data_IF_114463825882
#
_entry.id   IF_114463825882
#
_cell.length_a   1.000
_cell.length_b   1.000
_cell.length_c   1.000
_cell.angle_alpha   90.00
_cell.angle_beta   90.00
_cell.angle_gamma   90.00
#
_symmetry.space_group_name_H-M   'P 1'
#
loop_
_entity.id
_entity.type
_entity.pdbx_description
1 polymer ?
#
# COMPACT_ATOMS: atom_id res chain seq x y z
N UNK A 1 19.52 -7.12 -9.54
CA UNK A 1 19.07 -9.16 -8.84
C UNK A 1 17.78 -8.63 -8.57
N UNK A 2 17.17 -9.73 -8.38
CA UNK A 2 15.61 -9.86 -7.56
C UNK A 2 15.90 -10.05 -6.17
N UNK A 3 14.60 -9.38 -5.57
CA UNK A 3 14.50 -8.98 -4.18
C UNK A 3 13.18 -10.40 -3.35
N UNK A 4 13.62 -11.19 -2.64
CA UNK A 4 12.50 -11.81 -2.60
C UNK A 4 11.48 -11.37 -1.63
N UNK A 5 9.99 -11.65 -2.23
CA UNK A 5 8.80 -10.65 -1.79
C UNK A 5 8.23 -11.52 -0.68
N UNK A 6 8.01 -11.25 0.47
CA UNK A 6 7.28 -12.06 1.26
C UNK A 6 6.00 -12.57 0.60
N UNK A 7 5.07 -11.59 0.16
CA UNK A 7 3.88 -12.31 -0.94
C UNK A 7 3.75 -13.28 -1.88
N UNK A 8 5.14 -13.73 -2.00
CA UNK A 8 5.26 -15.29 -3.22
C UNK A 8 4.57 -16.38 -2.50
N UNK A 9 4.82 -16.30 -0.69
CA UNK A 9 4.16 -17.95 -0.30
C UNK A 9 2.67 -17.58 -0.88
N UNK A 10 1.99 -16.43 -0.51
CA UNK A 10 0.54 -16.20 -0.69
C UNK A 10 0.40 -16.23 -1.73
N UNK A 11 1.20 -16.13 -3.23
CA UNK A 11 1.11 -16.18 -4.34
C UNK A 11 0.48 -17.49 -4.51
N UNK A 12 1.42 -18.70 -3.95
CA UNK A 12 1.23 -19.78 -4.16
C UNK A 12 0.65 -20.75 -3.68
N UNK A 13 0.34 -20.02 -2.84
CA UNK A 13 -1.33 -20.82 -1.49
C UNK A 13 -3.05 -20.50 -2.42
N UNK A 14 -2.65 -19.17 -3.14
CA UNK A 14 -4.00 -18.24 -3.33
C UNK A 14 -3.98 -19.54 -4.94
N UNK A 15 -2.97 -19.73 -5.17
CA UNK A 15 -2.78 -20.26 -7.02
C UNK A 15 -3.06 -21.91 -6.47
N UNK A 16 -2.77 -22.49 -5.40
CA UNK A 16 -3.54 -24.20 -5.16
C UNK A 16 -5.32 -23.98 -4.92
N UNK A 17 -5.48 -22.83 -4.90
CA UNK A 17 -6.98 -22.64 -4.17
C UNK A 17 -7.96 -21.97 -4.91
N UNK A 18 -7.57 -21.33 -5.78
CA UNK A 18 -8.59 -20.37 -6.92
C UNK A 18 -7.81 -20.83 -8.13
N UNK A 19 -8.80 -20.68 -8.92
CA UNK A 19 -8.55 -20.72 -10.50
C UNK A 19 -7.84 -19.65 -11.25
N UNK A 20 -8.38 -18.51 -10.38
CA UNK A 20 -8.01 -17.23 -11.23
C UNK A 20 -7.35 -16.27 -9.81
N UNK A 21 -5.54 -16.04 -10.03
CA UNK A 21 -5.12 -15.02 -9.27
C UNK A 21 -4.76 -13.65 -9.66
N UNK A 22 -5.02 -12.32 -9.19
CA UNK A 22 -4.91 -11.36 -9.79
C UNK A 22 -3.65 -10.60 -8.70
N UNK A 23 -2.47 -10.47 -8.75
CA UNK A 23 -1.88 -9.42 -8.39
C UNK A 23 -1.86 -7.66 -8.91
N UNK A 24 -2.87 -7.07 -8.42
CA UNK A 24 -2.82 -5.97 -8.30
C UNK A 24 -1.76 -4.72 -7.48
N UNK A 25 -1.45 -3.07 -8.36
CA UNK A 25 -0.82 -2.66 -6.98
C UNK A 25 -0.46 -1.36 -8.24
N UNK A 26 0.48 -0.41 -7.36
CA UNK A 26 1.08 0.56 -8.61
C UNK A 26 1.54 0.17 -9.50
N UNK A 27 2.16 1.25 -10.21
CA UNK A 27 3.23 0.52 -11.48
C UNK A 27 5.01 0.51 -10.93
N UNK A 28 5.35 -0.22 -10.97
CA UNK A 28 7.22 -0.66 -11.03
C UNK A 28 7.27 -0.73 -9.78
N UNK A 29 5.92 -1.79 -8.97
CA UNK A 29 6.30 -2.26 -7.83
C UNK A 29 6.82 -3.45 -7.58
N UNK A 30 6.81 -4.65 -9.06
CA UNK A 30 7.52 -5.61 -9.22
C UNK A 30 6.69 -6.73 -9.57
N UNK A 31 4.99 -6.41 -10.24
CA UNK A 31 3.97 -7.18 -10.36
C UNK A 31 4.89 -8.64 -11.14
N UNK A 32 4.52 -7.93 -12.04
CA UNK A 32 4.97 -9.16 -13.30
C UNK A 32 6.53 -9.67 -12.72
N UNK A 33 7.27 -9.01 -12.61
CA UNK A 33 8.72 -9.68 -11.75
C UNK A 33 8.65 -10.87 -10.90
N UNK A 34 7.57 -10.64 -9.68
CA UNK A 34 7.37 -11.28 -8.99
C UNK A 34 6.82 -12.49 -9.54
N UNK A 35 5.56 -12.76 -10.34
CA UNK A 35 4.88 -14.14 -10.83
C UNK A 35 5.97 -14.63 -11.51
N UNK A 36 6.67 -14.39 -12.59
CA UNK A 36 7.44 -14.43 -13.69
C UNK A 36 8.38 -15.56 -12.36
N UNK A 37 8.85 -14.91 -11.71
CA UNK A 37 9.92 -15.96 -10.25
C UNK A 37 9.30 -16.98 -9.94
N UNK A 38 7.82 -17.07 -9.52
CA UNK A 38 6.83 -17.64 -8.95
C UNK A 38 6.36 -18.63 -10.29
N UNK A 39 6.78 -18.62 -11.16
CA UNK A 39 5.96 -19.39 -12.45
C UNK A 39 6.75 -20.55 -12.40
N UNK A 40 6.07 -21.23 -12.86
CA UNK A 40 6.58 -23.08 -13.24
C UNK A 40 7.05 -23.01 -14.97
N UNK A 41 7.79 -23.95 -15.50
CA UNK A 41 7.83 -23.89 -16.80
C UNK A 41 6.72 -24.31 -17.74
N UNK A 42 5.47 -25.09 -17.81
CA UNK A 42 4.59 -24.82 -18.09
C UNK A 42 3.64 -23.60 -18.40
N UNK A 43 3.91 -22.56 -17.45
CA UNK A 43 2.69 -21.58 -17.36
C UNK A 43 3.12 -20.77 -18.23
N UNK A 44 2.60 -20.20 -19.68
CA UNK A 44 2.61 -19.78 -20.16
C UNK A 44 2.50 -18.07 -19.87
N UNK A 45 3.55 -17.19 -20.30
CA UNK A 45 3.78 -15.74 -19.98
C UNK A 45 3.12 -14.88 -21.38
N UNK A 46 2.08 -13.65 -21.37
CA UNK A 46 1.85 -12.81 -22.27
C UNK A 46 1.36 -12.06 -22.03
N UNK A 47 1.93 -10.64 -22.59
CA UNK A 47 1.65 -9.27 -22.38
C UNK A 47 1.20 -8.91 -23.17
N UNK A 48 -0.11 -8.02 -22.38
CA UNK A 48 -0.99 -6.96 -23.11
C UNK A 48 -0.61 -5.73 -23.19
N UNK A 49 0.63 -5.43 -23.22
CA UNK A 49 1.25 -3.84 -23.08
C UNK A 49 2.07 -4.14 -25.12
N UNK A 50 2.16 -5.70 -25.61
CA UNK A 50 2.58 -5.40 -27.07
C UNK A 50 0.91 -5.49 -27.46
N UNK A 51 1.75 -4.13 -28.46
CA UNK A 51 0.13 -4.01 -29.07
C UNK A 51 0.06 -5.03 -30.18
N UNK A 52 0.66 -5.77 -31.11
CA UNK A 52 -0.10 -7.03 -32.19
C UNK A 52 -0.65 -7.94 -31.21
N UNK A 53 -0.33 -8.43 -29.73
CA UNK A 53 -1.13 -9.20 -28.89
C UNK A 53 -2.43 -8.73 -28.59
N UNK A 54 -2.17 -7.38 -28.14
CA UNK A 54 -3.16 -6.73 -27.65
C UNK A 54 -4.79 -6.66 -28.67
N UNK A 55 -4.12 -6.31 -29.98
CA UNK A 55 -5.25 -6.09 -31.09
C UNK A 55 -6.11 -7.48 -31.58
N UNK A 56 -5.04 -8.51 -31.63
CA UNK A 56 -5.48 -10.04 -31.42
C UNK A 56 -6.63 -10.77 -30.22
N UNK A 57 -6.32 -10.26 -28.86
CA UNK A 57 -7.00 -10.56 -27.94
C UNK A 57 -8.67 -9.67 -28.02
N UNK A 58 -8.15 -8.63 -28.41
CA UNK A 58 -10.02 -7.58 -28.22
C UNK A 58 -10.10 -8.23 -29.59
N UNK A 59 -9.70 -8.22 -30.82
CA UNK A 59 -10.67 -9.20 -32.32
C UNK A 59 -11.41 -10.43 -31.68
N UNK A 60 -10.78 -10.91 -31.38
CA UNK A 60 -11.51 -12.56 -30.86
C UNK A 60 -10.63 -13.31 -29.38
N UNK A 61 -11.26 -13.01 -28.32
CA UNK A 61 -10.55 -13.53 -27.49
C UNK A 61 -10.65 -15.11 -27.35
N UNK A 62 -11.61 -15.66 -28.12
CA UNK A 62 -11.86 -17.33 -28.23
C UNK A 62 -10.73 -17.57 -28.95
N UNK A 63 -10.30 -16.87 -29.97
CA UNK A 63 -9.24 -17.64 -30.61
C UNK A 63 -7.99 -17.61 -29.86
N UNK A 64 -7.87 -16.18 -29.35
CA UNK A 64 -6.56 -15.81 -28.40
C UNK A 64 -6.16 -17.04 -26.78
N UNK A 65 -7.62 -17.61 -26.45
CA UNK A 65 -7.47 -18.57 -25.45
C UNK A 65 -7.40 -19.93 -26.47
N UNK A 66 -7.46 -20.16 -27.41
CA UNK A 66 -6.86 -21.47 -28.20
C UNK A 66 -5.20 -21.22 -28.64
N UNK A 67 -4.78 -20.23 -28.86
CA UNK A 67 -3.61 -19.74 -28.98
C UNK A 67 -2.49 -20.15 -27.67
N UNK A 68 -3.26 -19.34 -26.49
CA UNK A 68 -2.56 -19.28 -24.98
C UNK A 68 -3.33 -19.99 -23.97
N UNK A 69 -3.24 -21.15 -24.01
CA UNK A 69 -4.57 -21.91 -23.04
C UNK A 69 -3.86 -22.10 -21.94
N UNK A 70 -4.70 -22.11 -20.37
CA UNK A 70 -4.01 -22.13 -19.56
C UNK A 70 -3.37 -23.31 -19.45
N UNK A 71 -2.59 -23.47 -18.06
CA UNK A 71 -1.67 -22.06 -17.31
C UNK A 71 -1.42 -21.09 -18.03
N UNK A 72 -1.74 -19.90 -17.85
CA UNK A 72 -1.49 -18.71 -18.38
C UNK A 72 -1.53 -17.66 -17.32
N UNK A 73 -0.18 -16.57 -17.68
CA UNK A 73 0.24 -15.84 -16.60
C UNK A 73 -0.31 -14.35 -18.19
N UNK A 74 -1.16 -13.59 -17.65
CA UNK A 74 -1.85 -12.58 -18.36
C UNK A 74 -1.01 -10.98 -17.93
N UNK A 75 -0.08 -10.44 -18.63
CA UNK A 75 0.31 -9.01 -17.90
C UNK A 75 -0.39 -7.89 -18.53
N UNK A 76 -0.77 -7.31 -17.77
CA UNK A 76 -1.69 -5.88 -17.68
C UNK A 76 -3.02 -6.29 -18.42
N UNK A 77 -4.06 -7.05 -17.62
CA UNK A 77 -5.16 -7.30 -18.11
C UNK A 77 -5.69 -5.89 -18.19
N UNK A 78 -5.56 -5.18 -17.58
CA UNK A 78 -7.21 -4.11 -17.66
C UNK A 78 -6.35 -3.48 -19.07
N UNK A 79 -5.53 -3.50 -19.88
CA UNK A 79 -6.12 -3.06 -21.39
C UNK A 79 -6.44 -3.97 -22.28
N UNK A 80 -7.19 -5.35 -21.85
CA UNK A 80 -8.14 -6.22 -23.01
C UNK A 80 -9.31 -6.50 -22.13
N UNK A 81 -10.16 -5.83 -21.33
CA UNK A 81 -10.76 -6.21 -20.63
C UNK A 81 -12.57 -6.95 -20.75
N UNK A 82 -12.42 -7.22 -21.88
CA UNK A 82 -13.13 -8.34 -22.80
C UNK A 82 -12.95 -9.66 -22.62
N UNK A 83 -11.55 -9.95 -22.13
CA UNK A 83 -11.00 -11.69 -21.49
C UNK A 83 -11.52 -11.73 -20.52
N UNK A 84 -12.31 -11.19 -19.84
CA UNK A 84 -13.25 -11.32 -17.83
C UNK A 84 -14.06 -12.66 -18.30
N UNK A 85 -14.82 -12.61 -19.50
CA UNK A 85 -16.30 -13.19 -19.34
C UNK A 85 -15.15 -14.59 -19.69
N UNK A 86 -14.75 -14.49 -20.75
CA UNK A 86 -13.74 -15.80 -21.53
C UNK A 86 -13.36 -16.86 -20.18
N UNK A 87 -11.90 -16.01 -19.67
CA UNK A 87 -11.67 -16.65 -18.24
C UNK A 87 -12.87 -17.32 -17.51
N UNK A 88 -13.54 -16.24 -17.25
CA UNK A 88 -14.88 -16.80 -16.10
C UNK A 88 -15.49 -18.31 -16.92
N UNK A 89 -15.65 -18.23 -18.35
CA UNK A 89 -16.43 -19.11 -18.45
C UNK A 89 -15.00 -20.67 -18.65
N UNK A 90 -14.19 -20.26 -19.05
CA UNK A 90 -13.09 -21.43 -19.23
C UNK A 90 -12.64 -22.04 -17.49
N UNK A 91 -12.53 -20.71 -16.31
CA UNK A 91 -12.34 -21.31 -15.19
C UNK A 91 -13.64 -21.98 -14.39
N UNK A 92 -14.94 -21.72 -14.79
CA UNK A 92 -16.29 -22.53 -14.67
C UNK A 92 -16.40 -24.39 -15.20
N UNK A 93 -15.78 -24.39 -16.23
CA UNK A 93 -15.64 -25.51 -17.26
C UNK A 93 -14.48 -26.21 -16.57
N UNK A 94 -13.54 -25.71 -16.07
CA UNK A 94 -12.50 -26.91 -15.92
C UNK A 94 -12.52 -27.36 -14.66
N UNK A 95 -12.40 -25.93 -13.79
CA UNK A 95 -12.35 -25.95 -12.01
C UNK A 95 -11.19 -26.67 -11.67
N UNK A 96 -10.36 -26.30 -12.01
CA UNK A 96 -8.72 -26.20 -11.75
C UNK A 96 -8.12 -25.28 -10.92
N UNK A 97 -7.39 -25.32 -10.26
CA UNK A 97 -6.66 -24.21 -9.30
C UNK A 97 -5.55 -23.69 -10.29
N UNK A 98 -5.23 -22.43 -10.13
CA UNK A 98 -3.86 -21.72 -10.61
C UNK A 98 -4.16 -21.87 -12.05
N UNK A 99 -5.33 -21.88 -12.80
CA UNK A 99 -5.40 -21.34 -14.39
C UNK A 99 -4.66 -20.29 -14.67
N UNK A 100 -5.08 -19.25 -14.13
CA UNK A 100 -5.20 -17.75 -14.98
C UNK A 100 -4.87 -17.49 -13.69
N UNK A 101 -3.11 -16.63 -14.08
CA UNK A 101 -2.11 -15.40 -13.00
C UNK A 101 -2.57 -13.99 -13.83
N UNK A 102 -3.29 -12.99 -13.28
CA UNK A 102 -3.21 -11.98 -13.71
C UNK A 102 -2.54 -10.63 -13.46
N UNK A 103 -2.31 -9.95 -14.05
CA UNK A 103 -1.60 -8.68 -13.20
C UNK A 103 -2.15 -7.31 -13.82
N UNK A 104 -2.10 -6.36 -13.48
CA UNK A 104 -2.92 -5.13 -13.33
C UNK A 104 -2.73 -3.91 -12.94
N UNK A 105 -2.14 -2.97 -13.15
CA UNK A 105 -2.37 -1.64 -12.37
C UNK A 105 -3.84 -1.59 -11.87
N UNK A 106 -4.11 -1.00 -10.81
CA UNK A 106 -5.92 -0.90 -10.28
C UNK A 106 -6.39 0.17 -10.72
N UNK A 107 -7.01 -0.56 -11.78
CA UNK A 107 -7.65 0.83 -12.05
C UNK A 107 -9.42 0.53 -11.89
N UNK A 108 -10.57 1.72 -11.23
CA UNK A 108 -11.57 1.86 -10.59
C UNK A 108 -12.65 0.41 -12.31
N UNK A 109 -12.26 0.92 -13.12
CA UNK A 109 -12.75 0.08 -14.27
C UNK A 109 -12.73 -1.31 -14.09
N UNK A 110 -11.07 -1.61 -14.06
CA UNK A 110 -10.71 -2.92 -14.13
C UNK A 110 -11.59 -4.02 -12.91
N UNK A 111 -11.30 -2.94 -11.83
CA UNK A 111 -11.78 -3.57 -10.67
C UNK A 111 -13.64 -3.64 -10.58
N UNK A 112 -14.19 -3.41 -11.68
CA UNK A 112 -15.42 -3.52 -11.90
C UNK A 112 -15.71 -4.86 -12.56
N UNK A 113 -14.88 -4.86 -13.50
CA UNK A 113 -15.30 -6.29 -14.72
C UNK A 113 -14.47 -6.93 -13.97
N UNK A 114 -13.74 -7.08 -12.85
CA UNK A 114 -13.45 -8.33 -12.09
C UNK A 114 -14.40 -8.70 -11.05
N UNK A 115 -15.28 -7.96 -10.39
CA UNK A 115 -16.27 -7.98 -9.30
C UNK A 115 -17.81 -8.34 -10.00
N UNK A 116 -17.77 -8.41 -11.19
CA UNK A 116 -18.53 -8.82 -12.32
C UNK A 116 -18.92 -10.43 -12.93
N UNK A 117 -17.61 -10.39 -13.53
CA UNK A 117 -16.95 -11.71 -14.19
C UNK A 117 -16.27 -12.61 -13.26
N UNK A 118 -15.55 -12.06 -12.22
CA UNK A 118 -14.94 -13.34 -11.57
C UNK A 118 -15.41 -13.72 -10.03
N UNK A 119 -15.79 -12.56 -9.27
CA UNK A 119 -16.49 -13.01 -8.05
C UNK A 119 -16.32 -14.56 -7.85
N UNK A 120 -16.17 -14.80 -6.38
CA UNK A 120 -15.72 -16.29 -5.75
C UNK A 120 -14.71 -16.93 -6.72
N UNK A 121 -14.28 -16.56 -7.90
CA UNK A 121 -13.27 -17.12 -8.47
C UNK A 121 -12.02 -16.79 -9.08
N UNK A 122 -11.66 -15.43 -7.94
CA UNK A 122 -10.35 -14.99 -8.13
C UNK A 122 -9.96 -14.65 -6.48
N UNK A 123 -8.72 -14.89 -6.41
CA UNK A 123 -8.09 -14.46 -4.88
C UNK A 123 -7.42 -12.90 -5.82
N UNK A 124 -7.56 -11.62 -4.93
CA UNK A 124 -7.42 -10.46 -5.30
C UNK A 124 -6.40 -10.69 -4.12
N UNK A 125 -4.34 -10.35 -4.73
CA UNK A 125 -3.72 -9.36 -3.93
C UNK A 125 -2.96 -8.29 -4.20
N UNK A 126 -2.72 -7.83 -2.82
CA UNK A 126 -2.27 -6.09 -3.49
C UNK A 126 -0.68 -6.43 -2.91
N UNK A 127 -0.33 -5.41 -4.14
CA UNK A 127 1.16 -5.27 -4.06
C UNK A 127 1.92 -4.15 -4.03
N UNK A 128 2.66 -3.60 -3.03
CA UNK A 128 2.92 -2.50 -3.20
C UNK A 128 4.54 -2.47 -3.44
N UNK A 129 5.33 -1.39 -2.78
CA UNK A 129 6.95 -1.21 -2.74
C UNK A 129 7.30 -2.15 -1.46
N UNK A 130 8.65 -2.36 -2.11
CA UNK A 130 9.63 -3.04 -1.09
C UNK A 130 9.35 -2.96 0.85
N UNK A 131 8.94 -3.53 1.33
CA UNK A 131 9.01 -3.64 2.36
C UNK A 131 10.23 -2.86 3.46
N UNK A 132 10.34 -3.02 4.43
CA UNK A 132 12.03 -2.63 5.11
C UNK A 132 12.44 -3.95 5.45
N UNK A 133 11.86 -5.11 5.73
CA UNK A 133 11.96 -6.30 5.98
C UNK A 133 12.52 -7.16 4.33
N UNK A 134 11.97 -6.80 3.61
CA UNK A 134 12.07 -7.30 2.23
C UNK A 134 14.01 -6.87 1.81
N UNK A 135 13.86 -5.20 1.88
CA UNK A 135 15.19 -4.31 1.10
C UNK A 135 16.18 -4.93 1.91
N UNK A 136 16.22 -5.65 3.52
CA UNK A 136 16.94 -6.05 4.07
C UNK A 136 17.26 -7.74 4.07
N UNK A 137 16.30 -7.97 3.37
CA UNK A 137 16.20 -9.67 3.11
C UNK A 137 16.19 -10.56 4.32
N UNK A 138 15.28 -9.61 5.13
CA UNK A 138 15.35 -10.54 6.60
C UNK A 138 14.22 -11.26 6.84
N UNK A 139 14.13 -13.00 7.50
CA UNK A 139 13.14 -13.53 7.61
C UNK A 139 11.91 -12.80 7.35
N UNK A 140 10.80 -13.54 6.89
CA UNK A 140 9.36 -12.90 6.89
C UNK A 140 8.83 -12.98 8.73
N UNK A 141 8.37 -11.81 8.73
CA UNK A 141 7.65 -12.32 9.85
C UNK A 141 6.13 -11.55 9.90
N UNK A 142 5.28 -12.43 10.63
CA UNK A 142 3.61 -12.49 10.59
C UNK A 142 3.04 -11.12 10.50
N UNK A 143 1.91 -10.67 10.55
CA UNK A 143 1.34 -9.49 10.50
C UNK A 143 1.62 -8.82 11.88
N UNK A 144 1.60 -7.45 11.81
CA UNK A 144 1.71 -6.46 12.72
C UNK A 144 1.29 -7.09 13.70
N UNK A 145 0.07 -7.70 14.09
CA UNK A 145 -0.71 -7.53 14.99
C UNK A 145 0.05 -9.05 15.83
N UNK A 146 0.58 -10.26 15.14
CA UNK A 146 1.64 -11.00 15.55
C UNK A 146 3.16 -10.43 16.51
N UNK A 147 3.50 -9.42 15.48
CA UNK A 147 4.66 -8.73 15.95
C UNK A 147 4.03 -8.26 17.96
N UNK A 148 3.16 -7.28 17.62
CA UNK A 148 2.63 -6.48 18.64
C UNK A 148 2.14 -7.51 19.78
N UNK A 149 1.63 -8.59 19.47
CA UNK A 149 1.47 -9.59 20.56
C UNK A 149 2.16 -10.41 21.27
N UNK A 150 3.41 -10.73 20.48
CA UNK A 150 4.51 -11.53 20.58
C UNK A 150 5.37 -10.74 22.03
N UNK A 151 5.74 -11.68 22.68
CA UNK A 151 6.76 -11.13 23.84
C UNK A 151 8.06 -9.97 23.55
N UNK A 152 8.21 -9.27 24.08
CA UNK A 152 9.02 -8.21 24.18
C UNK A 152 10.48 -8.85 24.20
N UNK A 153 10.87 -9.38 22.70
CA UNK A 153 12.16 -9.97 22.82
C UNK A 153 13.01 -9.15 21.80
N UNK A 154 14.02 -8.20 22.45
CA UNK A 154 14.92 -7.10 21.54
C UNK A 154 15.70 -7.85 20.51
N UNK A 155 15.37 -7.81 19.27
CA UNK A 155 16.36 -7.80 18.48
C UNK A 155 16.92 -6.81 18.14
N UNK A 156 18.88 -6.43 18.35
CA UNK A 156 19.29 -5.49 18.15
C UNK A 156 19.55 -5.33 16.53
N UNK A 157 19.72 -6.22 16.16
CA UNK A 157 19.87 -6.49 14.34
C UNK A 157 18.59 -6.01 13.58
N UNK A 158 17.77 -5.49 13.91
CA UNK A 158 16.12 -4.53 13.35
C UNK A 158 16.34 -3.39 13.97
N UNK A 159 17.05 -2.84 15.04
CA UNK A 159 17.02 -1.46 15.17
C UNK A 159 17.08 -0.46 14.21
N UNK A 160 16.39 0.55 14.17
CA UNK A 160 16.88 1.71 12.83
C UNK A 160 17.10 2.56 13.61
N UNK A 161 18.53 3.28 12.92
CA UNK A 161 18.69 4.46 13.82
C UNK A 161 18.07 5.58 12.51
N UNK A 162 17.70 6.88 13.40
CA UNK A 162 17.54 7.79 13.20
C UNK A 162 17.95 8.37 11.60
N UNK A 163 19.54 8.60 11.67
CA UNK A 163 19.83 9.03 10.08
C UNK A 163 19.64 7.81 9.23
N UNK A 164 19.23 6.29 9.07
CA UNK A 164 19.49 5.67 8.18
C UNK A 164 17.56 5.57 7.81
N UNK A 165 16.90 5.86 9.32
CA UNK A 165 15.47 5.82 9.13
C UNK A 165 15.08 6.39 7.79
N UNK A 166 15.61 8.23 7.93
CA UNK A 166 15.29 9.60 6.78
C UNK A 166 15.85 9.16 5.66
N UNK A 167 16.68 8.68 5.31
CA UNK A 167 17.74 7.58 4.32
C UNK A 167 16.63 7.01 3.79
N UNK A 168 15.69 5.92 4.39
CA UNK A 168 15.24 4.89 3.68
C UNK A 168 13.91 6.00 3.45
N UNK A 169 12.95 6.48 3.94
CA UNK A 169 12.30 7.49 3.75
C UNK A 169 12.03 8.12 2.81
N UNK A 170 13.30 8.98 2.49
CA UNK A 170 13.42 10.00 1.21
C UNK A 170 14.17 8.84 0.00
N UNK A 171 14.48 7.35 0.05
CA UNK A 171 14.47 6.33 -1.22
C UNK A 171 13.49 6.32 -1.22
N UNK A 172 12.64 5.64 -0.43
CA UNK A 172 11.10 5.17 -1.05
C UNK A 172 11.26 3.66 -1.19
N UNK A 173 10.36 2.99 -1.50
CA UNK A 173 10.17 1.52 -1.57
C UNK A 173 10.15 0.81 -3.15
N UNK A 174 10.64 1.87 -3.95
CA UNK A 174 10.54 0.78 -5.64
C UNK A 174 11.98 0.20 -5.68
N UNK A 175 11.30 -1.20 -6.10
CA UNK A 175 12.32 -2.28 -6.11
C UNK A 175 13.57 -1.81 -7.07
N UNK A 176 13.12 -0.95 -8.14
CA UNK A 176 14.64 -0.21 -9.14
C UNK A 176 15.50 0.32 -8.37
N UNK A 177 15.02 1.31 -7.63
CA UNK A 177 15.89 1.84 -6.72
C UNK A 177 17.12 1.30 -5.63
N UNK A 178 16.77 -0.48 -5.19
CA UNK A 178 17.68 -0.98 -5.24
C UNK A 178 18.85 -1.91 -5.64
N UNK A 179 17.56 -2.72 -7.08
CA UNK A 179 18.24 -3.24 -7.64
C UNK A 179 19.88 -2.79 -8.52
N UNK A 180 19.48 -1.49 -8.74
CA UNK A 180 20.30 -0.33 -9.21
C UNK A 180 20.60 0.69 -8.60
N UNK A 181 21.43 0.32 -7.94
CA UNK A 181 22.41 0.85 -6.98
C UNK A 181 22.93 2.70 -7.10
N UNK A 182 23.23 2.59 -8.28
CA UNK A 182 23.82 4.11 -9.12
C UNK A 182 22.43 4.80 -9.58
N UNK A 183 21.22 4.48 -9.36
CA UNK A 183 20.04 5.23 -9.98
C UNK A 183 20.22 6.38 -8.90
N UNK A 184 19.77 7.82 -9.84
CA UNK A 184 19.61 8.88 -8.99
C UNK A 184 18.00 8.85 -8.68
N UNK A 185 17.65 8.82 -7.31
CA UNK A 185 16.48 8.92 -6.49
C UNK A 185 15.16 10.08 -7.36
N UNK A 186 15.65 10.90 -6.92
CA UNK A 186 14.83 12.33 -7.66
C UNK A 186 14.98 12.03 -8.91
N UNK A 187 16.08 11.63 -10.32
CA UNK A 187 15.95 11.01 -11.48
C UNK A 187 14.56 10.00 -11.91
N UNK A 188 14.47 9.38 -10.90
CA UNK A 188 13.49 8.28 -11.19
C UNK A 188 12.22 8.60 -10.93
N UNK A 189 11.92 9.83 -9.35
CA UNK A 189 10.72 10.02 -9.05
C UNK A 189 10.20 11.10 -10.43
N UNK A 190 11.37 11.86 -10.87
CA UNK A 190 10.42 12.62 -11.77
C UNK A 190 10.48 12.21 -12.86
N UNK A 191 11.03 11.11 -13.97
CA UNK A 191 10.34 10.32 -14.74
C UNK A 191 9.49 9.54 -13.84
N UNK A 192 8.80 9.10 -13.02
CA UNK A 192 7.75 8.10 -12.64
C UNK A 192 6.77 9.10 -12.65
N UNK A 193 6.94 10.30 -12.46
CA UNK A 193 5.63 11.31 -12.37
C UNK A 193 5.33 11.44 -13.20
N UNK A 194 5.90 12.00 -14.56
CA UNK A 194 5.92 12.12 -15.95
C UNK A 194 5.30 11.03 -16.58
N UNK A 195 5.78 9.61 -16.66
CA UNK A 195 5.24 8.79 -16.89
C UNK A 195 4.05 8.22 -16.99
N UNK A 196 3.77 8.51 -15.61
CA UNK A 196 2.36 8.12 -14.75
C UNK A 196 1.15 9.11 -15.38
N UNK A 197 1.21 9.93 -15.31
CA UNK A 197 0.68 11.36 -15.86
C UNK A 197 0.10 11.02 -17.36
N UNK A 198 1.29 11.20 -18.56
CA UNK A 198 1.01 10.65 -19.59
C UNK A 198 0.50 9.51 -19.82
N UNK A 199 0.64 8.35 -19.14
CA UNK A 199 -0.27 6.88 -19.60
C UNK A 199 -1.04 6.53 -18.91
N UNK A 200 -1.56 7.05 -17.21
CA UNK A 200 -2.87 6.45 -16.95
C UNK A 200 -3.20 7.85 -16.43
N UNK A 201 -3.27 8.91 -16.35
CA UNK A 201 -4.21 9.82 -15.71
C UNK A 201 -4.92 10.26 -17.29
N UNK A 202 -4.70 10.62 -18.47
CA UNK A 202 -5.06 10.92 -19.85
C UNK A 202 -5.56 12.20 -20.09
N UNK A 203 -5.56 13.28 -18.98
CA UNK A 203 -5.55 14.24 -19.17
C UNK A 203 -5.24 15.74 -20.07
N UNK A 204 -6.59 16.19 -20.16
CA UNK A 204 -6.08 17.41 -21.15
C UNK A 204 -4.79 18.42 -20.69
N UNK A 205 -3.99 18.81 -21.51
CA UNK A 205 -2.58 19.70 -21.38
C UNK A 205 -2.75 20.88 -20.31
N UNK A 206 -4.14 20.99 -20.49
CA UNK A 206 -4.52 22.38 -19.15
C UNK A 206 -4.74 21.70 -18.32
N UNK A 207 -5.31 20.88 -17.97
CA UNK A 207 -4.97 20.15 -16.61
C UNK A 207 -4.33 19.24 -16.06
N UNK A 208 -3.10 19.27 -16.87
CA UNK A 208 -1.97 18.72 -16.63
C UNK A 208 -1.06 19.76 -15.32
N UNK A 209 -1.10 20.66 -15.48
CA UNK A 209 -0.06 21.75 -15.11
C UNK A 209 -0.41 21.80 -13.50
N UNK A 210 -2.35 21.45 -13.05
CA UNK A 210 -2.91 22.14 -12.24
C UNK A 210 -3.03 20.69 -11.39
N UNK A 211 -2.68 19.69 -12.02
CA UNK A 211 -2.71 18.07 -11.67
C UNK A 211 -1.35 17.85 -10.72
N UNK A 212 -0.35 18.64 -11.44
CA UNK A 212 1.00 18.21 -10.96
C UNK A 212 1.43 18.99 -9.57
N UNK A 213 0.86 20.52 -9.70
CA UNK A 213 0.38 21.09 -8.29
C UNK A 213 -0.70 20.42 -7.29
N UNK A 214 -1.72 20.27 -8.14
CA UNK A 214 -2.06 18.99 -6.64
C UNK A 214 -1.66 17.86 -6.00
N UNK A 215 -0.51 16.75 -7.03
CA UNK A 215 0.38 16.20 -6.13
C UNK A 215 1.31 16.59 -4.97
N UNK A 216 1.80 17.78 -5.57
CA UNK A 216 2.57 18.60 -4.25
C UNK A 216 1.44 18.92 -3.33
N UNK A 217 0.11 19.71 -3.30
CA UNK A 217 -0.58 19.71 -2.33
C UNK A 217 -0.87 18.34 -1.57
N UNK A 218 -1.35 17.35 -2.45
CA UNK A 218 -1.42 15.96 -1.61
C UNK A 218 -0.54 15.59 -0.82
N UNK A 219 0.69 15.67 -1.18
CA UNK A 219 1.72 14.76 -0.77
C UNK A 219 2.51 15.90 0.58
N UNK A 220 2.02 17.22 0.21
CA UNK A 220 2.37 18.01 2.25
C UNK A 220 1.23 17.93 2.51
N UNK A 221 0.05 17.21 2.49
CA UNK A 221 -1.05 16.87 3.30
C UNK A 221 -0.87 15.12 3.75
N UNK A 222 0.27 14.76 3.53
CA UNK A 222 -0.22 13.26 4.36
C UNK A 222 -0.24 13.32 5.45
N UNK A 223 -0.68 11.93 5.70
CA UNK A 223 -0.78 11.93 7.51
C UNK A 223 -1.75 12.93 8.17
N UNK A 224 -2.59 13.45 7.09
CA UNK A 224 -3.36 14.53 7.86
C UNK A 224 -4.96 14.42 6.74
N UNK A 225 -6.25 14.99 7.77
CA UNK A 225 -7.57 14.62 7.31
C UNK A 225 -7.61 15.40 5.88
N UNK A 226 -8.24 14.51 4.94
CA UNK A 226 -8.61 15.31 3.28
C UNK A 226 -9.80 16.27 3.75
N UNK A 227 -9.15 17.51 3.38
CA UNK A 227 -10.31 18.37 3.37
C UNK A 227 -10.11 18.99 2.01
N UNK A 228 -11.02 18.17 1.30
CA UNK A 228 -11.59 18.72 0.25
C UNK A 228 -11.64 20.09 -0.92
N UNK A 229 -11.93 21.06 0.26
CA UNK A 229 -12.31 22.08 -0.26
C UNK A 229 -11.07 23.11 0.09
N UNK A 230 -10.53 22.71 1.57
CA UNK A 230 -9.31 23.52 1.33
C UNK A 230 -7.97 23.46 0.36
N UNK A 231 -7.64 22.13 0.07
CA UNK A 231 -7.20 21.85 -0.81
C UNK A 231 -7.98 22.04 -2.56
N UNK A 232 -8.68 22.42 -2.94
CA UNK A 232 -9.56 22.82 -3.98
C UNK A 232 -9.41 24.41 -4.07
N UNK A 233 -9.06 25.47 -3.05
CA UNK A 233 -9.21 26.52 -3.26
C UNK A 233 -7.58 26.85 -3.33
N UNK A 234 -6.79 25.79 -2.64
CA UNK A 234 -5.47 26.19 -3.28
C UNK A 234 -4.81 25.75 -4.43
N UNK A 235 -5.58 25.36 -5.02
CA UNK A 235 -5.42 24.89 -6.29
C UNK A 235 -6.39 25.76 -7.51
N UNK A 236 -7.05 26.40 -7.23
CA UNK A 236 -7.89 27.10 -7.90
C UNK A 236 -9.17 25.84 -8.48
N UNK A 237 -9.70 25.15 -8.33
CA UNK A 237 -10.81 24.12 -8.75
C UNK A 237 -11.64 23.93 -7.69
N UNK A 238 -12.33 23.32 -8.41
CA UNK A 238 -13.70 22.64 -7.66
C UNK A 238 -13.44 21.91 -6.63
N UNK A 239 -14.58 21.49 -5.39
CA UNK A 239 -13.73 20.22 -4.70
C UNK A 239 -14.43 18.90 -5.10
N UNK A 240 -15.07 18.97 -6.00
CA UNK A 240 -15.53 17.45 -7.08
C UNK A 240 -14.23 17.51 -7.55
N UNK A 241 -13.44 18.17 -8.79
CA UNK A 241 -12.28 18.26 -9.42
C UNK A 241 -11.23 17.06 -8.13
N UNK A 242 -10.95 17.61 -7.33
CA UNK A 242 -10.25 16.98 -6.10
C UNK A 242 -10.45 15.79 -5.53
N UNK A 243 -11.70 15.64 -5.08
CA UNK A 243 -12.51 14.41 -4.98
C UNK A 243 -12.15 13.26 -6.17
N UNK A 244 -12.40 13.46 -7.24
CA UNK A 244 -12.08 12.93 -8.43
C UNK A 244 -10.65 12.16 -8.52
N UNK A 245 -9.60 13.34 -8.42
CA UNK A 245 -8.07 13.27 -8.24
C UNK A 245 -7.55 12.52 -7.13
N UNK A 246 -8.43 12.76 -6.00
CA UNK A 246 -8.05 11.73 -4.58
C UNK A 246 -8.72 10.14 -5.28
N UNK A 247 -10.24 10.85 -5.59
CA UNK A 247 -10.14 9.00 -5.84
C UNK A 247 -9.38 8.12 -6.83
N UNK A 248 -8.98 9.14 -8.13
CA UNK A 248 -8.25 8.18 -8.77
C UNK A 248 -6.82 7.87 -8.02
N UNK A 249 -6.23 8.62 -7.02
CA UNK A 249 -4.16 8.69 -6.33
C UNK A 249 -5.18 7.35 -5.71
N UNK A 250 -6.03 6.91 -5.38
CA UNK A 250 -6.43 5.70 -3.74
C UNK A 250 -7.07 4.49 -5.10
N UNK A 251 -7.30 4.80 -6.41
CA UNK A 251 -7.82 3.88 -7.33
C UNK A 251 -6.26 2.93 -8.07
N UNK A 252 -5.09 3.72 -7.79
CA UNK A 252 -3.98 3.75 -8.87
C UNK A 252 -2.72 3.04 -7.50
N UNK A 253 -3.69 3.23 -6.17
CA UNK A 253 -2.31 3.16 -5.25
C UNK A 253 -1.51 3.54 -4.98
N UNK A 254 -1.56 5.20 -5.66
CA UNK A 254 -0.25 6.21 -5.54
C UNK A 254 -0.91 7.06 -3.26
N UNK A 255 -2.17 6.64 -3.54
CA UNK A 255 -2.13 7.20 -1.94
C UNK A 255 -3.26 6.08 -1.24
N UNK A 256 -3.39 5.78 0.21
CA UNK A 256 -4.09 4.76 1.03
C UNK A 256 -4.81 6.06 1.86
N UNK A 257 -6.12 5.58 1.54
CA UNK A 257 -7.15 6.41 2.83
C UNK A 257 -7.47 5.53 4.12
N UNK A 258 -6.77 5.73 4.79
CA UNK A 258 -6.97 5.72 6.62
C UNK A 258 -8.32 6.07 7.14
N UNK A 259 -9.27 5.02 6.80
CA UNK A 259 -10.31 5.75 7.84
C UNK A 259 -10.67 5.88 8.93
N UNK A 260 -11.61 6.35 9.62
CA UNK A 260 -11.47 6.85 11.22
C UNK A 260 -11.98 5.47 11.95
N UNK A 261 -11.85 5.45 12.82
CA UNK A 261 -12.06 4.23 13.77
C UNK A 261 -13.59 4.74 14.98
N UNK A 262 -14.60 3.73 14.45
CA UNK A 262 -16.04 4.15 15.05
C UNK A 262 -16.95 2.99 15.40
N UNK A 263 -17.47 2.80 16.57
CA UNK A 263 -17.91 1.59 16.43
C UNK A 263 -19.78 1.08 15.77
N UNK A 264 -20.32 2.46 15.34
CA UNK A 264 -20.89 2.31 13.77
C UNK A 264 -19.90 2.02 12.77
N UNK A 265 -20.01 1.18 11.92
CA UNK A 265 -19.61 1.00 10.44
C UNK A 265 -20.02 1.80 9.61
N UNK A 266 -21.12 2.51 9.74
CA UNK A 266 -21.71 3.73 8.27
C UNK A 266 -20.90 4.70 8.95
N UNK A 267 -20.96 4.94 10.55
CA UNK A 267 -19.96 6.13 10.78
C UNK A 267 -18.30 6.47 10.43
N UNK A 268 -17.54 5.11 10.24
CA UNK A 268 -16.90 4.35 9.71
C UNK A 268 -16.80 5.01 8.40
N UNK A 269 -17.60 4.84 7.62
CA UNK A 269 -17.30 5.02 5.85
C UNK A 269 -17.77 6.28 5.34
N UNK A 270 -18.38 7.07 6.43
CA UNK A 270 -18.80 8.54 5.93
C UNK A 270 -17.68 9.93 6.32
N UNK A 271 -17.21 9.30 7.82
CA UNK A 271 -16.16 10.54 8.35
C UNK A 271 -14.86 11.02 7.52
N UNK A 272 -14.42 11.63 7.74
CA UNK A 272 -13.26 12.00 6.71
C UNK A 272 -11.79 11.69 6.99
N UNK A 273 -11.38 10.70 6.02
CA UNK A 273 -9.84 10.02 6.52
C UNK A 273 -8.76 10.96 6.11
N UNK A 274 -7.88 10.19 6.75
CA UNK A 274 -6.31 10.45 6.80
C UNK A 274 -5.78 10.15 5.55
N UNK A 275 -4.92 10.87 4.69
CA UNK A 275 -4.92 11.21 3.50
C UNK A 275 -3.00 9.87 3.98
N UNK A 276 -2.37 9.18 3.55
CA UNK A 276 -1.04 8.72 3.11
C UNK A 276 -0.56 8.53 1.70
N UNK A 277 0.65 8.46 1.36
CA UNK A 277 1.47 8.54 0.04
C UNK A 277 1.53 7.19 0.78
N UNK A 278 1.38 5.55 -0.14
CA UNK A 278 2.06 4.49 -0.49
C UNK A 278 3.71 4.36 -0.25
N UNK A 279 4.14 5.20 -0.99
CA UNK A 279 5.74 5.63 -0.96
C UNK A 279 6.19 7.19 -0.24
N UNK A 280 6.72 6.85 0.50
CA UNK A 280 7.42 7.70 1.20
C UNK A 280 8.44 8.96 -0.14
N UNK A 281 9.32 7.99 -0.44
CA UNK A 281 10.35 8.76 -1.59
C UNK A 281 9.47 9.55 -2.61
N UNK A 282 8.57 8.91 -3.14
CA UNK A 282 7.69 9.26 -4.10
C UNK A 282 7.17 11.03 -3.32
N UNK A 283 6.71 10.83 -2.14
CA UNK A 283 5.94 11.95 -1.24
C UNK A 283 6.54 13.39 -1.22
N UNK A 284 7.73 12.40 -0.29
CA UNK A 284 9.16 13.51 -0.09
C UNK A 284 9.29 14.34 -1.82
N UNK A 285 9.82 13.56 -2.85
CA UNK A 285 9.78 14.29 -4.33
C UNK A 285 8.51 15.00 -4.46
N UNK A 286 7.49 14.73 -4.57
CA UNK A 286 6.30 15.71 -4.56
C UNK A 286 6.38 16.73 -3.71
N UNK A 287 6.90 16.66 -2.98
CA UNK A 287 6.76 17.86 -1.57
C UNK A 287 7.98 19.06 -1.63
N UNK A 288 8.81 18.53 -2.57
CA UNK A 288 10.03 19.07 -2.78
C UNK A 288 11.50 19.20 -2.20
N UNK A 289 11.21 17.87 -1.16
CA UNK A 289 12.27 17.49 0.21
C UNK A 289 13.60 16.69 -0.87
N UNK A 290 14.63 17.01 -0.88
CA UNK A 290 15.70 16.57 -1.64
C UNK A 290 17.05 15.95 -0.91
N UNK A 291 16.98 16.49 0.26
CA UNK A 291 17.86 15.76 0.92
C UNK A 291 17.05 15.04 2.50
N UNK A 292 17.90 13.83 3.14
CA UNK A 292 16.89 13.38 4.14
C UNK A 292 17.73 14.22 5.85
N UNK A 293 18.44 14.99 5.51
CA UNK A 293 18.98 15.60 6.49
C UNK A 293 17.66 16.84 6.98
N UNK A 294 17.34 17.53 6.19
CA UNK A 294 16.75 18.90 5.72
C UNK A 294 14.73 18.14 6.05
N UNK A 295 14.83 16.96 5.58
CA UNK A 295 13.35 16.15 5.75
C UNK A 295 12.84 15.64 6.89
N UNK A 296 14.54 15.64 7.98
CA UNK A 296 14.42 15.04 9.09
C UNK A 296 13.85 15.76 10.00
N UNK A 297 14.37 17.23 10.18
CA UNK A 297 14.59 18.73 10.80
C UNK A 297 13.14 19.53 10.30
N UNK A 298 12.47 19.06 8.90
CA UNK A 298 11.68 19.98 8.58
C UNK A 298 10.28 19.96 9.22
N UNK A 299 9.53 20.61 8.98
CA UNK A 299 7.96 20.83 9.23
C UNK A 299 7.08 19.37 8.67
N UNK A 300 7.19 18.46 7.80
CA UNK A 300 6.98 17.63 7.37
C UNK A 300 7.39 16.27 8.31
N UNK A 301 8.64 16.45 8.86
CA UNK A 301 9.54 15.59 9.37
C UNK A 301 8.37 14.00 10.02
N UNK A 302 7.49 14.37 11.09
CA UNK A 302 6.41 13.50 11.85
C UNK A 302 5.82 13.35 10.74
N UNK A 303 4.88 14.05 10.09
CA UNK A 303 4.04 13.69 9.19
C UNK A 303 4.69 12.64 8.49
N UNK A 304 5.57 12.28 7.70
CA UNK A 304 6.41 11.43 6.38
C UNK A 304 6.61 10.48 7.50
N UNK A 305 6.79 10.32 9.16
CA UNK A 305 7.43 9.40 9.86
C UNK A 305 5.92 8.23 9.91
N UNK A 306 5.32 8.91 10.42
CA UNK A 306 4.22 8.85 10.38
C UNK A 306 3.41 7.72 9.63
N UNK A 307 3.50 8.39 8.01
CA UNK A 307 2.98 7.89 6.73
C UNK A 307 3.91 6.52 6.64
N UNK A 308 5.21 6.67 6.91
CA UNK A 308 6.27 5.34 6.42
C UNK A 308 5.88 4.12 7.34
N UNK A 309 5.61 4.56 8.92
CA UNK A 309 5.20 3.34 9.69
C UNK A 309 4.12 2.67 9.37
N UNK A 310 2.64 3.54 9.26
CA UNK A 310 1.29 3.03 8.98
C UNK A 310 1.35 2.57 7.60
N UNK A 311 2.38 2.57 6.39
CA UNK A 311 2.54 2.21 5.04
C UNK A 311 3.57 0.54 5.53
N UNK A 312 4.22 0.57 6.49
CA UNK A 312 5.07 -0.73 6.72
C UNK A 312 4.20 -1.63 7.54
N UNK A 313 2.97 -0.95 8.35
CA UNK A 313 2.22 -1.84 8.67
C UNK A 313 1.38 -2.52 8.25
N UNK A 314 1.02 -1.73 7.13
CA UNK A 314 -0.29 -1.73 6.06
C UNK A 314 0.28 -2.85 4.89
N UNK A 315 1.47 -2.93 4.73
CA UNK A 315 2.57 -4.38 4.23
C UNK A 315 2.24 -5.34 4.78
N UNK A 316 3.01 -5.39 5.91
CA UNK A 316 2.50 -6.41 7.13
C UNK A 316 1.32 -7.35 6.61
N UNK A 317 0.28 -6.33 6.43
CA UNK A 317 -0.91 -7.31 5.97
C UNK A 317 -1.15 -7.73 4.88
N UNK A 318 -1.14 -7.22 4.19
CA UNK A 318 -1.00 -7.20 2.34
C UNK A 318 0.16 -8.44 1.81
N UNK A 319 1.24 -8.56 2.17
CA UNK A 319 1.90 -9.67 2.48
C UNK A 319 1.82 -11.02 2.45
N UNK A 320 0.41 -10.98 3.58
CA UNK A 320 0.16 -11.99 3.85
C UNK A 320 -1.16 -12.41 3.50
N UNK A 321 -1.59 -11.64 2.52
CA UNK A 321 -3.34 -11.65 2.11
C UNK A 321 -4.35 -11.12 2.52
N UNK A 322 -4.06 -10.28 3.58
CA UNK A 322 -5.23 -9.88 4.50
C UNK A 322 -5.34 -8.69 4.29
N UNK A 323 -6.45 -8.18 4.48
CA UNK A 323 -6.88 -7.21 4.46
C UNK A 323 -6.50 -6.24 5.82
N UNK A 324 -6.09 -5.09 5.89
CA UNK A 324 -5.32 -4.46 6.91
C UNK A 324 -6.49 -4.11 8.29
N UNK A 325 -6.81 -4.56 8.88
CA UNK A 325 -7.57 -3.85 10.00
C UNK A 325 -7.21 -2.71 10.58
N UNK A 326 -6.72 -1.97 10.32
CA UNK A 326 -5.98 -0.53 10.75
C UNK A 326 -7.45 0.89 10.50
N UNK A 327 -7.58 1.52 11.38
CA UNK A 327 -7.83 2.71 11.90
C UNK A 327 -7.20 3.59 12.21
N UNK A 328 -7.48 5.00 12.49
CA UNK A 328 -7.44 6.16 13.15
C UNK A 328 -8.32 6.60 14.20
N UNK A 329 -8.31 7.31 15.38
CA UNK A 329 -8.95 7.99 15.88
C UNK A 329 -9.22 9.52 16.35
N UNK A 330 -10.01 10.28 15.90
CA UNK A 330 -10.07 11.45 16.07
C UNK A 330 -11.14 11.99 16.62
N UNK A 331 -11.50 12.92 17.74
CA UNK A 331 -12.97 13.35 18.73
C UNK A 331 -13.19 14.51 17.95
N UNK A 332 -14.00 15.21 18.36
CA UNK A 332 -14.02 17.00 18.35
C UNK A 332 -13.20 17.58 18.85
N UNK A 333 -12.83 16.70 20.36
CA UNK A 333 -11.59 18.04 20.76
C UNK A 333 -10.52 18.09 20.37
N UNK A 334 -10.04 17.04 19.24
CA UNK A 334 -8.88 16.80 18.72
C UNK A 334 -8.04 15.50 19.37
N UNK A 335 -8.38 15.07 20.26
CA UNK A 335 -7.87 13.31 20.89
C UNK A 335 -7.69 12.72 19.57
N UNK A 336 -6.53 12.44 19.28
CA UNK A 336 -6.14 11.47 18.47
C UNK A 336 -5.12 10.13 18.88
N UNK A 337 -5.75 8.99 18.50
CA UNK A 337 -4.76 8.19 18.27
C UNK A 337 -4.24 7.87 16.69
N UNK A 338 -3.01 7.72 16.56
CA UNK A 338 -2.17 7.87 15.29
C UNK A 338 -2.80 6.00 14.51
N UNK A 339 -2.68 5.18 15.25
CA UNK A 339 -3.64 3.98 14.60
C UNK A 339 -4.37 3.23 16.12
N UNK A 340 -5.27 2.75 15.11
CA UNK A 340 -6.02 1.20 16.32
C UNK A 340 -6.05 -0.09 15.24
N UNK A 341 -5.93 -0.81 15.81
CA UNK A 341 -6.00 -2.14 14.84
C UNK A 341 -7.14 -3.03 15.84
N UNK A 342 -8.10 -3.74 15.12
CA UNK A 342 -8.98 -4.45 15.26
C UNK A 342 -8.43 -5.87 15.09
N UNK A 343 -8.24 -6.27 16.18
CA UNK A 343 -7.77 -8.04 16.16
C UNK A 343 -8.41 -8.63 17.47
N UNK A 344 -8.96 -9.52 17.43
CA UNK A 344 -9.28 -10.86 18.16
C UNK A 344 -10.15 -10.36 19.46
N UNK A 345 -11.46 -9.23 17.88
CA UNK A 345 -12.19 -8.83 19.48
C UNK A 345 -11.87 -7.54 20.43
N UNK A 346 -10.60 -6.78 19.99
CA UNK A 346 -9.67 -6.23 20.69
C UNK A 346 -9.49 -4.79 19.98
N UNK A 347 -8.88 -3.65 20.58
CA UNK A 347 -8.48 -2.75 20.29
C UNK A 347 -7.19 -2.27 20.45
N UNK A 348 -6.34 -2.19 19.82
CA UNK A 348 -4.89 -1.86 20.24
C UNK A 348 -4.54 -0.61 19.51
N UNK A 349 -4.82 0.15 20.52
CA UNK A 349 -3.80 1.61 19.88
C UNK A 349 -2.45 1.42 19.48
N UNK A 350 -2.20 2.39 18.94
CA UNK A 350 -0.79 2.33 18.59
C UNK A 350 -0.27 3.86 18.39
N UNK A 351 0.88 4.66 18.74
CA UNK A 351 0.84 5.96 18.88
C UNK A 351 2.49 5.44 18.05
N UNK A 352 2.72 6.63 17.57
CA UNK A 352 4.33 7.06 16.42
C UNK A 352 4.82 8.17 16.98
N UNK A 353 5.94 7.97 17.59
CA UNK A 353 6.55 8.90 18.00
C UNK A 353 8.22 8.86 17.33
N UNK A 354 8.26 10.36 16.75
CA UNK A 354 10.26 10.52 16.85
C UNK A 354 10.96 10.95 18.04
N UNK A 355 11.35 9.79 18.75
CA UNK A 355 12.01 9.73 20.00
C UNK A 355 12.37 8.27 20.19
N UNK A 356 13.30 8.62 21.13
CA UNK A 356 14.27 7.09 21.60
C UNK A 356 13.46 6.76 22.60
N UNK A 357 12.73 7.64 23.66
CA UNK A 357 12.43 7.68 25.00
C UNK A 357 11.27 8.13 25.15
N UNK A 358 10.07 7.23 25.16
CA UNK A 358 8.38 8.24 24.67
C UNK A 358 7.99 7.81 26.88
N UNK A 359 7.51 8.39 26.58
CA UNK A 359 6.67 8.39 28.09
C UNK A 359 5.09 8.13 28.18
N UNK A 360 5.02 8.50 29.34
CA UNK A 360 3.26 7.94 29.85
C UNK A 360 2.69 9.37 29.00
N UNK A 361 3.51 10.91 28.71
CA UNK A 361 2.57 11.47 27.98
C UNK A 361 1.89 11.47 26.56
N UNK A 362 2.60 10.43 26.31
CA UNK A 362 2.40 10.20 24.50
C UNK A 362 1.60 8.88 24.31
N UNK A 363 1.22 7.96 25.48
CA UNK A 363 -0.07 7.05 25.43
C UNK A 363 -1.52 7.68 26.14
N UNK A 364 -1.30 8.83 26.54
CA UNK A 364 -2.42 9.84 27.20
C UNK A 364 -3.64 9.43 26.79
N UNK A 365 -4.13 9.26 25.29
CA UNK A 365 -4.94 9.46 24.75
C UNK A 365 -5.60 8.07 24.59
N UNK A 366 -5.00 6.95 24.76
CA UNK A 366 -5.44 5.50 24.84
C UNK A 366 -5.97 4.97 25.80
N UNK A 367 -6.68 6.13 26.90
CA UNK A 367 -7.34 5.75 27.96
C UNK A 367 -9.13 6.64 27.67
N UNK A 368 -9.09 6.82 26.20
CA UNK A 368 -10.43 6.98 25.29
C UNK A 368 -10.78 5.54 25.21
N UNK A 369 -10.53 4.50 24.82
CA UNK A 369 -10.62 2.81 24.72
C UNK A 369 -10.90 2.21 26.32
N UNK A 370 -10.64 3.01 27.35
CA UNK A 370 -10.92 2.10 28.19
C UNK A 370 -12.79 2.47 28.81
N UNK A 371 -13.20 2.97 27.50
CA UNK A 371 -15.07 2.77 27.58
C UNK A 371 -15.08 1.09 28.20
N UNK A 372 -16.54 0.81 28.93
CA UNK A 372 -16.76 -0.26 29.42
C UNK A 372 -17.54 -1.04 27.98
N UNK A 373 -17.89 -0.14 27.37
CA UNK A 373 -18.11 -1.40 25.53
C UNK A 373 -17.50 -1.54 25.02
N UNK A 374 -15.87 -1.16 25.00
CA UNK A 374 -14.76 -1.50 24.25
C UNK A 374 -13.95 -2.11 25.23
N UNK A 375 -13.33 -3.09 24.69
CA UNK A 375 -12.39 -4.44 25.02
C UNK A 375 -10.96 -3.98 24.33
N UNK A 376 -10.21 -2.81 25.48
CA UNK A 376 -8.93 -2.62 24.81
C UNK A 376 -7.61 -3.65 25.20
N UNK A 377 -7.30 -4.03 23.96
CA UNK A 377 -5.84 -4.64 23.88
C UNK A 377 -4.78 -4.35 24.36
N UNK A 378 -3.46 -4.95 23.86
CA UNK A 378 -2.07 -4.14 24.25
C UNK A 378 -2.16 -3.45 22.94
N UNK A 379 -1.60 -2.32 23.67
CA UNK A 379 -1.04 -0.96 22.76
C UNK A 379 0.67 -0.73 22.67
N UNK A 380 0.65 -0.14 21.61
CA UNK A 380 2.20 0.25 21.09
C UNK A 380 2.71 1.74 21.34
N UNK A 381 3.88 1.98 21.71
CA UNK A 381 4.70 3.14 21.13
C UNK A 381 5.48 3.01 20.16
N UNK A 382 4.96 2.88 18.79
CA UNK A 382 6.36 2.45 17.76
C UNK A 382 7.52 3.97 17.78
N UNK A 383 8.88 3.76 17.94
CA UNK A 383 9.88 4.62 17.82
C UNK A 383 10.86 4.26 17.60
N UNK A 384 11.86 5.40 17.92
CA UNK A 384 13.21 5.10 18.05
C UNK A 384 14.14 4.79 19.09
N UNK A 385 13.53 3.70 19.91
CA UNK A 385 14.09 3.28 20.55
C UNK A 385 14.69 1.85 20.31
N UNK A 386 16.36 1.55 20.75
CA UNK A 386 16.96 0.46 20.71
C UNK A 386 16.54 -0.85 20.94
N UNK A 387 15.29 -0.46 22.48
CA UNK A 387 14.78 -2.02 23.05
C UNK A 387 13.84 -1.73 22.80
N UNK A 388 13.14 -2.82 22.99
CA UNK A 388 11.80 -3.10 23.07
C UNK A 388 11.56 -3.60 24.33
N UNK A 389 10.90 -2.76 25.41
CA UNK A 389 10.46 -3.00 26.47
C UNK A 389 8.74 -2.39 26.84
N UNK A 390 8.50 -2.76 27.91
CA UNK A 390 6.77 -2.05 28.50
C UNK A 390 7.61 -0.77 28.82
N UNK A 391 6.15 0.12 28.41
CA UNK A 391 6.22 1.24 28.64
C UNK A 391 4.75 1.24 30.26
N UNK A 392 3.94 0.34 30.13
CA UNK A 392 2.80 -0.24 31.18
C UNK A 392 2.43 -1.46 30.85
N UNK A 393 1.99 -1.94 32.02
CA UNK A 393 1.67 -3.37 31.83
C UNK A 393 0.90 -3.87 30.33
N UNK A 394 0.27 -2.88 29.82
CA UNK A 394 -0.54 -2.99 28.44
C UNK A 394 0.05 -2.16 27.61
N UNK A 395 1.17 -1.34 27.42
CA UNK A 395 1.36 -0.96 26.37
C UNK A 395 3.24 -1.18 25.80
N UNK A 396 3.47 -1.48 24.82
CA UNK A 396 5.05 -1.81 24.66
C UNK A 396 5.44 -0.60 23.77
N UNK A 397 6.85 -0.53 24.33
CA UNK A 397 7.39 0.33 22.88
C UNK A 397 8.33 -0.45 21.96
N UNK A 398 7.87 -0.42 20.80
CA UNK A 398 8.43 -1.19 20.06
C UNK A 398 9.41 -0.40 18.58
N UNK A 399 10.64 -0.74 18.42
CA UNK A 399 11.49 0.30 17.35
C UNK A 399 10.56 -0.01 16.06
N UNK A 400 10.64 1.19 15.11
CA UNK A 400 10.08 0.91 13.77
C UNK A 400 10.56 0.30 12.81
N UNK A 401 12.06 -0.72 13.01
CA UNK A 401 12.30 -2.06 12.78
C UNK A 401 11.93 -3.15 12.88
N UNK A 402 10.65 -3.26 14.20
CA UNK A 402 10.23 -4.20 14.46
C UNK A 402 8.67 -4.53 13.78
N UNK A 403 8.05 -3.76 12.86
CA UNK A 403 7.06 -3.87 12.23
C UNK A 403 7.33 -5.55 11.29
#
# INVERSE_FOLDING_TARGET
MYLNRSLEKILMEASASFPVVLVTGPRQVGKTTLMEKCTSEERRIVSLDHPAVRARAKADPELFFQAYPPPLLIDEIQYVPELFPFIKILADRERKPGMFWLTGSQQFSMMQNVSESLAGRVAILNLLGLSHSEIRQQPERGTFTDSLLSLPVSNPNTAIELRGLYDAILRGSFPALYDKPRMKTDLFYASYVKTYLERDIRMDISQESTFLKFLGVAAARTAQLVNYADMARDLDVSPNTVKSWISLLESSRIIYLLRPFHTNLTKRTVKTPKLYFTDTGLCAHLAGWTSSKTLEIGAMSGAILETYVVMEILKSYWNHGIEAPIYFYRDKDKNEIDLIIEANGLLHPVEIKKTAAPSMKDIRHFRILDDPQIKRGVGAVICLSTERMPLTRNVNVMNIGDI
#
